data_IF_031144251606
#
_entry.id   IF_031144251606
#
_cell.length_a   1.000
_cell.length_b   1.000
_cell.length_c   1.000
_cell.angle_alpha   90.00
_cell.angle_beta   90.00
_cell.angle_gamma   90.00
#
_symmetry.space_group_name_H-M   'P 1'
#
loop_
_entity.id
_entity.type
_entity.pdbx_description
1 polymer ?
#
# COMPACT_ATOMS: atom_id res chain seq x y z
N UNK A 1 47.67 64.68 -22.43
CA UNK A 1 46.93 64.02 -21.39
C UNK A 1 46.85 62.35 -21.63
N UNK A 2 47.53 61.92 -20.63
CA UNK A 2 47.66 60.80 -20.30
C UNK A 2 46.43 59.42 -20.16
N UNK A 3 46.37 58.30 -20.96
CA UNK A 3 45.54 57.31 -20.54
C UNK A 3 46.10 56.16 -20.13
N UNK A 4 45.46 56.13 -18.74
CA UNK A 4 45.78 54.91 -17.93
C UNK A 4 45.27 53.70 -17.83
N UNK A 5 46.05 52.76 -18.62
CA UNK A 5 46.15 51.59 -18.98
C UNK A 5 45.84 50.56 -17.64
N UNK A 6 44.81 50.00 -17.54
CA UNK A 6 43.97 49.30 -16.08
C UNK A 6 44.77 47.57 -16.66
N UNK A 7 46.19 47.38 -16.26
CA UNK A 7 46.36 45.97 -15.83
C UNK A 7 45.02 44.81 -15.45
N UNK A 8 44.43 44.29 -16.25
CA UNK A 8 43.76 43.27 -15.68
C UNK A 8 45.10 42.07 -15.47
N UNK A 9 45.10 41.45 -13.94
CA UNK A 9 45.38 40.86 -13.52
C UNK A 9 44.93 39.38 -13.57
N UNK A 10 45.11 37.96 -14.26
CA UNK A 10 44.26 36.84 -14.09
C UNK A 10 44.54 36.62 -12.85
N UNK A 11 43.64 35.89 -12.28
CA UNK A 11 43.74 35.69 -10.98
C UNK A 11 44.96 34.10 -11.08
N UNK A 12 45.87 34.25 -10.18
CA UNK A 12 46.70 32.76 -10.63
C UNK A 12 46.24 31.12 -10.25
N UNK A 13 46.46 30.67 -10.85
CA UNK A 13 45.87 29.06 -10.63
C UNK A 13 46.09 28.89 -9.41
N UNK A 14 44.80 28.04 -8.32
CA UNK A 14 45.12 27.74 -7.55
C UNK A 14 45.66 26.16 -7.60
N UNK A 15 46.79 26.31 -6.63
CA UNK A 15 47.64 25.61 -6.28
C UNK A 15 47.13 24.18 -6.26
N UNK A 16 47.15 22.71 -6.72
CA UNK A 16 46.67 22.12 -7.37
C UNK A 16 47.20 20.87 -5.55
N UNK A 17 45.99 20.74 -4.80
CA UNK A 17 46.51 20.02 -3.13
C UNK A 17 47.24 19.15 -3.75
N UNK A 18 48.71 18.68 -3.24
CA UNK A 18 49.47 17.56 -3.70
C UNK A 18 48.86 16.41 -3.01
N UNK A 19 48.39 15.36 -3.91
CA UNK A 19 48.00 14.05 -3.29
C UNK A 19 48.59 13.25 -2.22
N UNK A 20 48.43 13.29 -1.01
CA UNK A 20 48.87 12.42 -0.04
C UNK A 20 49.50 10.96 -0.40
N UNK A 21 50.84 11.10 -0.02
CA UNK A 21 52.14 10.12 -0.72
C UNK A 21 51.49 8.51 0.09
N UNK A 22 51.46 7.72 -1.10
CA UNK A 22 51.17 6.34 -0.44
C UNK A 22 51.59 5.41 0.83
N UNK A 23 50.57 4.66 1.58
CA UNK A 23 51.16 4.11 2.80
C UNK A 23 50.58 3.42 3.34
N UNK A 24 50.75 2.74 4.36
CA UNK A 24 50.19 1.38 4.70
C UNK A 24 48.92 1.29 5.61
N UNK A 25 48.01 0.48 5.07
CA UNK A 25 46.16 0.88 5.96
C UNK A 25 46.94 0.18 7.47
N UNK A 26 46.50 1.48 8.57
CA UNK A 26 46.53 0.68 10.13
C UNK A 26 45.37 0.03 10.33
N UNK A 27 44.19 0.84 10.10
CA UNK A 27 42.83 0.45 10.94
C UNK A 27 42.30 1.08 9.57
N UNK A 28 40.74 0.72 9.50
CA UNK A 28 39.56 0.71 8.77
C UNK A 28 37.81 0.45 9.96
N UNK A 29 37.60 1.79 10.01
CA UNK A 29 36.78 1.94 11.22
C UNK A 29 35.06 2.00 10.23
N UNK A 30 34.46 1.81 10.63
CA UNK A 30 32.84 1.34 9.65
C UNK A 30 32.20 2.24 10.57
N UNK A 31 31.50 3.64 9.91
CA UNK A 31 30.28 4.26 11.10
C UNK A 31 28.71 4.44 10.52
N UNK A 32 27.79 4.36 10.79
CA UNK A 32 26.12 4.65 10.40
C UNK A 32 25.61 3.51 9.81
N UNK A 33 26.59 2.24 9.98
CA UNK A 33 25.43 1.00 9.72
C UNK A 33 24.94 0.80 10.92
N UNK A 34 23.38 0.52 10.15
CA UNK A 34 22.44 -0.57 11.35
C UNK A 34 22.34 -2.00 10.63
N UNK A 35 21.91 -1.82 9.67
CA UNK A 35 21.46 -3.70 8.90
C UNK A 35 22.20 -3.94 8.77
N UNK A 36 23.81 -4.08 7.97
CA UNK A 36 24.63 -4.27 7.42
C UNK A 36 25.73 -4.55 8.31
N UNK A 37 26.06 -5.93 8.69
CA UNK A 37 27.35 -5.69 9.96
C UNK A 37 28.99 -5.21 9.13
N UNK A 38 29.31 -4.78 10.39
CA UNK A 38 30.68 -4.41 10.23
C UNK A 38 31.56 -5.06 9.00
N UNK A 39 31.70 -6.46 9.53
CA UNK A 39 32.35 -7.41 8.88
C UNK A 39 32.34 -7.63 7.54
N UNK A 40 30.83 -7.84 7.10
CA UNK A 40 30.49 -7.72 5.87
C UNK A 40 30.81 -6.67 5.02
N UNK A 41 30.62 -5.19 5.28
CA UNK A 41 30.92 -4.38 5.06
C UNK A 41 32.74 -3.99 4.79
N UNK A 42 33.82 -4.11 5.68
CA UNK A 42 35.10 -4.34 5.26
C UNK A 42 35.12 -5.50 4.40
N UNK A 43 34.53 -6.70 4.53
CA UNK A 43 34.72 -7.74 3.06
C UNK A 43 34.20 -6.89 1.99
N UNK A 44 33.37 -6.44 1.68
CA UNK A 44 32.92 -6.00 0.56
C UNK A 44 33.77 -4.62 0.25
N UNK A 45 34.34 -4.03 0.79
CA UNK A 45 35.67 -3.02 0.59
C UNK A 45 36.64 -3.65 0.30
N UNK A 46 36.95 -4.79 0.54
CA UNK A 46 38.15 -5.63 0.09
C UNK A 46 39.45 -4.80 0.50
N UNK A 47 39.45 -4.30 1.67
CA UNK A 47 40.42 -3.58 2.38
C UNK A 47 41.46 -4.39 3.46
N UNK A 48 42.75 -4.92 3.20
CA UNK A 48 43.11 -5.31 4.74
C UNK A 48 44.36 -4.68 5.29
N UNK A 49 44.19 -4.41 6.80
CA UNK A 49 45.28 -4.02 7.17
C UNK A 49 46.71 -4.90 6.62
N UNK A 50 47.72 -3.17 6.59
CA UNK A 50 49.36 -3.76 6.10
C UNK A 50 48.79 -3.34 4.53
N UNK A 51 47.88 -3.56 3.94
CA UNK A 51 47.47 -3.39 2.66
C UNK A 51 48.44 -1.62 2.35
N UNK A 52 49.58 -1.64 1.18
CA UNK A 52 49.01 -0.21 0.88
C UNK A 52 48.47 0.42 -0.39
N UNK A 53 48.00 1.44 0.69
CA UNK A 53 46.31 2.55 0.31
C UNK A 53 46.93 3.76 -0.06
N UNK A 54 46.23 4.64 -0.97
CA UNK A 54 46.21 5.79 -1.52
C UNK A 54 45.24 6.21 -1.93
N UNK A 55 44.91 7.91 -2.21
CA UNK A 55 43.39 8.15 -2.64
C UNK A 55 42.95 7.41 -3.42
N UNK A 56 43.18 6.69 -4.81
CA UNK A 56 42.85 6.32 -5.53
C UNK A 56 42.21 4.85 -5.36
N UNK A 57 43.50 4.00 -4.58
CA UNK A 57 42.13 2.91 -3.82
C UNK A 57 41.22 2.95 -2.53
N UNK A 58 41.50 4.05 -2.30
CA UNK A 58 40.31 4.63 -1.25
C UNK A 58 39.21 5.09 -1.94
N UNK A 59 39.17 5.92 -2.96
CA UNK A 59 37.73 5.87 -3.79
C UNK A 59 37.30 4.93 -4.45
N UNK A 60 38.17 4.27 -5.04
CA UNK A 60 37.70 2.98 -5.49
C UNK A 60 37.02 1.81 -4.23
N UNK A 61 37.32 1.72 -3.49
CA UNK A 61 36.69 1.47 -2.06
C UNK A 61 35.44 1.39 -2.00
N UNK A 62 35.36 2.78 -1.30
CA UNK A 62 34.16 3.82 -1.64
C UNK A 62 32.92 3.65 -2.94
N UNK A 63 33.36 3.46 -3.81
CA UNK A 63 32.97 3.08 -4.85
C UNK A 63 32.22 2.13 -5.43
N UNK A 64 32.89 1.24 -5.06
CA UNK A 64 32.53 -0.42 -5.05
C UNK A 64 31.38 -0.73 -3.82
N UNK A 65 31.93 0.27 -2.83
CA UNK A 65 30.83 -0.18 -1.54
C UNK A 65 29.42 0.71 -2.10
N UNK A 66 29.74 1.91 -2.62
CA UNK A 66 28.34 2.75 -3.12
C UNK A 66 27.57 1.86 -4.35
N UNK A 67 28.73 0.93 -5.08
CA UNK A 67 28.28 0.64 -6.10
C UNK A 67 27.28 -1.05 -5.77
N UNK A 68 27.28 -1.40 -4.52
CA UNK A 68 26.56 -2.66 -3.71
C UNK A 68 24.77 -1.30 -4.06
N UNK A 69 24.47 -0.57 -3.90
CA UNK A 69 23.42 -0.14 -4.24
C UNK A 69 22.36 -0.31 -2.65
N UNK A 70 23.66 -0.75 -1.87
CA UNK A 70 22.91 -1.09 0.05
C UNK A 70 22.82 0.49 0.43
N UNK A 71 23.47 1.15 -0.05
CA UNK A 71 23.86 2.45 0.59
C UNK A 71 23.56 3.84 -0.03
N UNK A 72 22.42 4.80 0.16
CA UNK A 72 22.33 5.88 -0.30
C UNK A 72 23.44 7.06 -0.25
N UNK A 73 24.33 6.75 0.61
CA UNK A 73 25.56 7.51 0.65
C UNK A 73 26.79 6.82 1.24
N UNK A 74 28.30 6.90 1.19
CA UNK A 74 29.30 6.52 1.16
C UNK A 74 30.26 7.65 1.26
N UNK A 75 30.83 8.25 2.70
CA UNK A 75 31.87 9.54 2.47
C UNK A 75 32.75 8.30 3.44
N UNK A 76 34.22 8.80 2.92
CA UNK A 76 35.45 8.01 3.63
C UNK A 76 36.16 9.78 4.30
N UNK A 77 36.68 9.74 5.43
CA UNK A 77 37.66 10.19 6.15
C UNK A 77 38.84 9.48 6.52
N UNK A 78 40.38 10.31 6.14
CA UNK A 78 40.99 9.29 5.90
C UNK A 78 42.36 10.33 6.95
N UNK A 79 43.08 9.61 8.02
CA UNK A 79 44.13 10.56 8.75
C UNK A 79 45.53 9.81 8.46
N UNK A 80 46.67 10.04 8.20
CA UNK A 80 47.58 9.75 8.05
C UNK A 80 49.10 10.21 9.11
N UNK A 81 49.76 9.14 9.45
CA UNK A 81 50.77 9.48 10.50
C UNK A 81 52.01 10.59 9.72
N UNK A 82 52.80 10.75 10.60
CA UNK A 82 53.86 11.81 9.53
C UNK A 82 54.87 10.59 9.55
N UNK A 83 54.78 9.41 9.68
CA UNK A 83 56.16 8.60 9.86
C UNK A 83 56.32 8.41 8.18
N UNK A 84 57.28 7.55 7.77
CA UNK A 84 58.14 7.37 6.84
C UNK A 84 58.31 6.00 6.80
N UNK A 85 57.29 4.92 6.28
CA UNK A 85 55.95 5.38 5.31
C UNK A 85 55.16 5.65 6.51
N UNK A 86 53.95 6.81 5.47
CA UNK A 86 53.03 6.85 6.48
C UNK A 86 51.91 5.68 6.48
N UNK A 87 51.60 5.60 7.83
CA UNK A 87 50.36 4.63 8.02
C UNK A 87 48.79 5.50 8.05
N UNK A 88 48.03 4.46 7.26
CA UNK A 88 46.71 5.39 6.86
C UNK A 88 45.83 4.87 8.28
N UNK A 89 44.87 5.56 8.52
CA UNK A 89 43.41 4.74 9.61
C UNK A 89 42.47 5.63 8.59
N UNK A 90 41.38 4.53 8.15
CA UNK A 90 40.45 5.12 7.09
C UNK A 90 39.03 5.12 7.81
N UNK A 91 37.75 5.84 7.82
CA UNK A 91 36.85 5.93 8.58
C UNK A 91 35.34 5.97 7.33
N UNK A 92 35.14 5.10 7.35
CA UNK A 92 34.01 5.30 6.06
C UNK A 92 32.57 5.45 7.16
N UNK A 93 31.91 6.22 6.80
CA UNK A 93 30.58 6.89 6.94
C UNK A 93 29.53 6.25 6.05
N UNK A 94 28.44 5.12 6.28
CA UNK A 94 27.48 4.80 5.35
C UNK A 94 26.23 5.59 5.76
N UNK A 95 25.49 5.55 4.73
CA UNK A 95 23.80 6.06 5.12
C UNK A 95 23.34 4.83 4.58
N UNK A 96 22.54 3.63 5.17
CA UNK A 96 21.70 2.53 4.00
C UNK A 96 20.55 2.80 3.38
N UNK A 97 20.19 2.58 2.57
CA UNK A 97 18.85 2.94 2.27
C UNK A 97 17.79 2.33 3.34
N UNK A 98 16.72 3.31 3.67
CA UNK A 98 15.94 3.30 3.95
C UNK A 98 13.82 2.70 3.69
N UNK A 99 14.26 2.94 2.18
CA UNK A 99 13.07 1.94 1.76
C UNK A 99 13.43 0.76 1.75
N UNK A 100 13.16 -0.48 2.40
CA UNK A 100 13.37 -1.75 2.35
C UNK A 100 12.23 -2.61 2.34
N UNK A 101 12.11 -4.03 1.58
CA UNK A 101 10.99 -4.77 1.28
C UNK A 101 11.42 -6.13 2.13
N UNK A 102 10.24 -7.00 2.71
CA UNK A 102 10.73 -7.90 2.95
C UNK A 102 10.74 -9.05 1.33
N UNK A 103 11.14 -10.20 1.83
CA UNK A 103 11.60 -10.94 0.21
C UNK A 103 10.54 -11.92 0.41
N UNK A 104 9.99 -12.74 -0.70
CA UNK A 104 9.33 -13.27 -0.95
C UNK A 104 9.38 -14.67 -1.89
N UNK A 105 9.84 -15.52 -1.96
CA UNK A 105 10.00 -16.43 -2.73
C UNK A 105 8.79 -17.53 -3.28
N UNK A 106 8.29 -17.45 -4.57
CA UNK A 106 7.23 -17.64 -5.14
C UNK A 106 7.80 -18.79 -6.57
N UNK A 107 7.13 -20.00 -6.45
CA UNK A 107 7.09 -20.76 -7.71
C UNK A 107 8.70 -21.33 -8.11
N UNK A 108 9.41 -21.28 -6.93
CA UNK A 108 11.15 -21.92 -7.40
C UNK A 108 11.33 -23.09 -6.75
N UNK A 109 10.24 -23.97 -6.76
CA UNK A 109 10.31 -25.55 -6.48
C UNK A 109 11.21 -25.71 -5.76
N UNK A 110 11.64 -24.92 -4.25
CA UNK A 110 11.81 -24.86 -3.16
C UNK A 110 11.39 -24.47 -1.98
N UNK A 111 11.02 -24.50 -0.96
CA UNK A 111 11.03 -23.65 0.27
C UNK A 111 11.53 -22.99 0.67
N UNK A 112 10.59 -21.65 1.05
CA UNK A 112 10.95 -20.02 1.29
C UNK A 112 12.15 -20.21 1.98
N UNK A 113 12.23 -21.21 3.56
CA UNK A 113 13.29 -21.20 4.30
C UNK A 113 14.75 -21.21 3.63
N UNK A 114 14.32 -22.47 3.26
CA UNK A 114 15.88 -23.10 2.54
C UNK A 114 16.46 -21.98 1.43
N UNK A 115 15.14 -21.38 0.85
CA UNK A 115 16.44 -20.15 0.08
C UNK A 115 16.90 -19.23 1.12
N UNK A 116 16.17 -18.74 1.74
CA UNK A 116 16.63 -18.16 3.15
C UNK A 116 17.57 -18.29 3.51
N UNK A 117 18.09 -19.16 4.30
CA UNK A 117 19.07 -19.82 4.40
C UNK A 117 20.40 -19.86 3.76
N UNK A 118 20.16 -20.02 2.60
CA UNK A 118 21.02 -20.13 1.65
C UNK A 118 21.46 -18.87 1.40
N UNK A 119 20.71 -17.80 1.33
CA UNK A 119 21.02 -16.59 1.01
C UNK A 119 21.77 -15.87 2.26
N UNK A 120 21.77 -16.05 3.40
CA UNK A 120 22.23 -15.84 4.05
C UNK A 120 23.54 -16.16 4.42
N UNK A 121 23.88 -17.43 4.49
CA UNK A 121 25.31 -18.21 3.97
C UNK A 121 26.05 -17.57 2.72
N UNK A 122 25.20 -16.93 2.05
CA UNK A 122 26.51 -16.84 0.63
C UNK A 122 26.29 -15.42 0.29
N UNK A 123 25.46 -14.37 0.72
CA UNK A 123 25.25 -13.36 0.49
C UNK A 123 25.97 -12.73 1.36
N UNK A 124 26.97 -11.50 1.11
CA UNK A 124 28.00 -10.92 1.78
C UNK A 124 27.56 -10.19 3.16
N UNK A 125 26.56 -9.02 2.21
CA UNK A 125 25.65 -8.30 3.16
C UNK A 125 24.17 -8.61 2.85
N UNK A 126 24.06 -10.03 3.74
CA UNK A 126 22.42 -10.39 3.69
C UNK A 126 21.52 -9.56 4.80
N UNK A 127 20.28 -9.35 4.65
CA UNK A 127 19.60 -8.88 5.09
C UNK A 127 18.45 -9.30 4.97
N UNK A 128 17.50 -9.30 5.88
CA UNK A 128 15.46 -10.15 5.39
C UNK A 128 14.91 -9.18 4.98
N UNK A 129 15.40 -8.00 4.92
CA UNK A 129 14.54 -6.91 4.36
C UNK A 129 15.28 -6.32 2.84
N UNK A 130 15.16 -5.84 1.86
CA UNK A 130 16.54 -5.45 1.25
C UNK A 130 15.54 -4.31 0.13
N UNK A 131 16.55 -3.03 0.10
CA UNK A 131 16.67 -2.23 -1.25
C UNK A 131 15.84 -2.89 -2.35
N UNK A 132 14.79 -2.15 -3.10
CA UNK A 132 14.69 -2.21 -4.74
C UNK A 132 15.07 -1.77 -5.74
N UNK A 133 16.30 -1.99 -5.43
CA UNK A 133 17.38 -1.12 -6.26
C UNK A 133 17.53 -2.39 -7.40
N UNK A 134 18.18 -2.01 -8.41
CA UNK A 134 18.80 -3.00 -9.96
C UNK A 134 19.41 -4.23 -9.61
N UNK A 135 20.39 -3.24 -8.84
CA UNK A 135 21.90 -3.89 -8.23
C UNK A 135 21.22 -4.64 -7.54
N UNK A 136 20.49 -4.76 -6.21
CA UNK A 136 20.15 -5.61 -5.30
C UNK A 136 19.12 -6.45 -5.82
N UNK A 137 18.26 -6.22 -6.25
CA UNK A 137 17.42 -7.47 -6.89
C UNK A 137 18.33 -8.41 -8.11
N UNK A 138 19.26 -7.62 -8.98
CA UNK A 138 20.03 -8.59 -9.96
C UNK A 138 20.57 -9.60 -8.79
N UNK A 139 21.56 -9.03 -8.02
CA UNK A 139 22.20 -10.05 -6.94
C UNK A 139 21.60 -11.06 -6.62
N UNK A 140 20.26 -10.74 -5.34
CA UNK A 140 19.82 -11.65 -4.81
C UNK A 140 19.18 -12.73 -6.09
N UNK A 141 18.56 -12.35 -6.96
CA UNK A 141 18.12 -12.87 -8.32
C UNK A 141 19.06 -13.96 -8.53
N UNK A 142 20.50 -13.37 -8.57
CA UNK A 142 21.98 -14.63 -9.31
C UNK A 142 22.06 -15.50 -8.11
N UNK A 143 21.80 -15.05 -6.90
CA UNK A 143 22.09 -15.73 -5.20
C UNK A 143 20.71 -16.90 -5.80
N UNK A 144 19.59 -16.63 -5.64
CA UNK A 144 18.64 -17.43 -5.78
C UNK A 144 18.84 -18.46 -6.50
N UNK A 145 19.11 -17.93 -8.12
CA UNK A 145 19.64 -19.35 -9.26
C UNK A 145 20.27 -20.42 -8.49
N UNK A 146 21.91 -19.58 -8.29
CA UNK A 146 22.56 -20.52 -7.42
C UNK A 146 21.79 -21.51 -6.57
N UNK A 147 21.06 -21.39 -5.73
CA UNK A 147 20.45 -21.64 -4.66
C UNK A 147 19.58 -22.97 -5.51
N UNK A 148 18.81 -22.70 -6.47
CA UNK A 148 17.92 -23.57 -6.82
C UNK A 148 18.59 -24.24 -8.13
N UNK A 149 19.73 -23.92 -8.43
CA UNK A 149 20.52 -25.12 -9.67
C UNK A 149 20.34 -26.69 -9.79
N UNK A 150 20.71 -26.95 -8.50
CA UNK A 150 20.61 -28.39 -8.31
C UNK A 150 19.51 -28.91 -8.75
N UNK A 151 18.67 -28.26 -8.03
CA UNK A 151 16.84 -28.97 -8.63
C UNK A 151 16.43 -28.53 -10.15
N UNK A 152 16.71 -27.22 -10.16
CA UNK A 152 16.23 -27.02 -11.38
C UNK A 152 16.94 -25.92 -12.38
N UNK A 153 18.09 -26.51 -12.85
CA UNK A 153 19.12 -26.43 -13.81
C UNK A 153 18.43 -25.29 -14.90
N UNK A 154 19.11 -24.43 -15.40
CA UNK A 154 18.62 -23.40 -16.61
C UNK A 154 17.54 -22.33 -15.83
N UNK A 155 16.82 -22.22 -14.54
CA UNK A 155 15.93 -21.65 -14.21
C UNK A 155 16.30 -19.94 -14.11
N UNK A 156 16.16 -19.32 -15.16
CA UNK A 156 16.55 -17.80 -14.75
C UNK A 156 15.35 -17.43 -13.55
N UNK A 157 15.82 -16.20 -13.17
CA UNK A 157 15.21 -15.79 -11.35
C UNK A 157 15.10 -14.05 -11.30
N UNK A 158 13.75 -14.29 -11.83
CA UNK A 158 12.72 -12.54 -12.11
C UNK A 158 12.56 -11.92 -10.12
N UNK A 159 13.68 -11.04 -9.82
CA UNK A 159 13.09 -10.38 -8.97
C UNK A 159 12.42 -8.85 -9.05
N UNK A 160 11.43 -8.54 -8.60
CA UNK A 160 10.45 -7.33 -8.80
C UNK A 160 9.79 -6.68 -7.52
N UNK A 161 9.38 -5.74 -7.27
CA UNK A 161 8.55 -5.07 -6.07
C UNK A 161 7.43 -5.51 -6.58
N UNK A 162 6.46 -6.55 -5.54
CA UNK A 162 5.04 -6.65 -6.05
C UNK A 162 3.97 -6.15 -5.37
N UNK A 163 3.14 -5.65 -5.63
CA UNK A 163 2.00 -5.36 -5.17
C UNK A 163 0.75 -6.17 -4.84
N UNK A 164 0.87 -7.70 -5.06
CA UNK A 164 -0.04 -8.84 -4.55
C UNK A 164 -0.73 -8.29 -3.68
N UNK A 165 0.13 -7.80 -2.43
CA UNK A 165 -0.85 -7.47 -1.22
C UNK A 165 -0.69 -6.02 -1.08
N UNK A 166 -1.84 -5.59 -1.48
CA UNK A 166 -2.10 -3.75 -1.39
C UNK A 166 -1.53 -3.25 0.25
N UNK A 167 -1.91 -4.40 1.33
CA UNK A 167 -1.08 -3.66 2.68
C UNK A 167 0.34 -3.92 2.88
N UNK A 168 1.10 -4.69 1.98
CA UNK A 168 2.67 -5.20 2.34
C UNK A 168 3.47 -5.16 0.94
N UNK A 169 3.89 -4.13 0.86
CA UNK A 169 4.91 -4.40 -0.78
C UNK A 169 5.82 -5.61 -0.36
N UNK A 170 6.33 -6.31 -1.41
CA UNK A 170 7.46 -7.39 -1.05
C UNK A 170 8.35 -7.17 -1.95
N UNK A 171 9.77 -7.53 -2.02
CA UNK A 171 9.97 -8.09 -3.27
C UNK A 171 9.84 -9.49 -3.73
N UNK A 172 9.37 -10.01 -4.64
CA UNK A 172 8.94 -11.29 -5.33
C UNK A 172 9.89 -11.48 -6.41
N UNK A 173 10.41 -12.33 -5.69
CA UNK A 173 11.55 -13.60 -6.76
C UNK A 173 10.85 -14.39 -7.26
N UNK A 174 10.29 -14.68 -8.76
CA UNK A 174 9.91 -15.79 -9.65
C UNK A 174 10.76 -16.38 -10.18
N UNK A 175 10.72 -17.55 -11.09
CA UNK A 175 10.94 -18.19 -12.39
C UNK A 175 10.85 -16.85 -13.52
N UNK A 176 11.48 -16.44 -14.30
CA UNK A 176 11.67 -15.26 -15.58
C UNK A 176 10.62 -16.51 -16.84
N UNK A 177 9.62 -16.47 -16.62
CA UNK A 177 8.79 -17.31 -17.13
C UNK A 177 7.18 -16.75 -16.60
N UNK A 178 6.40 -16.39 -17.49
CA UNK A 178 5.08 -16.33 -17.62
C UNK A 178 4.29 -17.01 -16.72
N UNK A 179 3.63 -16.45 -15.38
CA UNK A 179 2.71 -17.26 -14.56
C UNK A 179 1.69 -17.68 -15.41
N UNK A 180 1.68 -19.24 -15.10
CA UNK A 180 -0.03 -19.87 -15.67
C UNK A 180 -1.13 -19.07 -15.04
N UNK A 181 -1.92 -18.61 -16.08
CA UNK A 181 -3.94 -18.27 -15.41
C UNK A 181 -4.36 -19.67 -14.74
N UNK A 182 -4.88 -19.07 -13.44
CA UNK A 182 -6.06 -19.74 -13.08
C UNK A 182 -6.69 -20.09 -14.15
N UNK A 183 -7.05 -21.46 -14.27
CA UNK A 183 -8.29 -21.79 -15.31
C UNK A 183 -9.85 -22.05 -14.92
N UNK A 184 -9.21 -22.55 -13.35
CA UNK A 184 -11.09 -23.14 -12.69
C UNK A 184 -9.95 -23.51 -11.70
N UNK A 185 -10.82 -23.37 -10.72
CA UNK A 185 -11.22 -23.60 -8.86
C UNK A 185 -12.13 -25.33 -8.30
N UNK A 186 -11.61 -26.06 -7.76
CA UNK A 186 -12.21 -27.18 -7.62
C UNK A 186 -12.02 -27.08 -5.53
N UNK A 187 -12.60 -27.50 -4.71
CA UNK A 187 -13.02 -27.30 -3.71
C UNK A 187 -13.52 -28.60 -3.06
N UNK A 188 -13.08 -29.08 -2.17
CA UNK A 188 -13.44 -30.24 -1.56
C UNK A 188 -13.74 -30.37 -0.01
N UNK A 189 -14.11 -30.84 1.24
CA UNK A 189 -14.04 -30.94 2.30
C UNK A 189 -15.29 -29.98 2.65
N UNK A 190 -16.02 -29.16 2.09
CA UNK A 190 -16.57 -28.35 2.23
C UNK A 190 -18.58 -29.38 2.53
N UNK A 191 -19.08 -28.97 4.01
CA UNK A 191 -20.05 -29.21 3.96
C UNK A 191 -21.48 -28.51 4.60
N UNK A 192 -20.68 -27.51 5.09
CA UNK A 192 -21.37 -26.85 5.65
C UNK A 192 -21.98 -25.43 4.28
N UNK A 193 -21.46 -25.12 3.51
CA UNK A 193 -21.86 -24.42 2.28
C UNK A 193 -21.79 -25.40 0.69
N UNK A 194 -22.76 -24.69 0.43
CA UNK A 194 -22.62 -25.87 -1.26
C UNK A 194 -21.33 -25.49 -2.16
N UNK A 195 -20.80 -26.78 -2.63
CA UNK A 195 -19.63 -26.13 -4.14
C UNK A 195 -20.21 -24.59 -4.78
N UNK A 196 -21.43 -24.91 -5.57
CA UNK A 196 -22.19 -23.89 -6.43
C UNK A 196 -21.49 -22.38 -5.98
N UNK A 197 -22.12 -22.25 -4.41
CA UNK A 197 -21.84 -20.95 -3.63
C UNK A 197 -20.72 -20.78 -3.29
N UNK A 198 -19.53 -21.48 -3.14
CA UNK A 198 -18.12 -21.27 -3.01
C UNK A 198 -17.67 -20.68 -4.58
N UNK A 199 -17.59 -21.83 -5.15
CA UNK A 199 -16.95 -21.67 -6.54
C UNK A 199 -17.99 -20.23 -7.43
N UNK A 200 -19.21 -20.11 -7.41
CA UNK A 200 -19.35 -19.13 -7.77
C UNK A 200 -18.78 -17.58 -6.69
N UNK A 201 -18.39 -17.32 -5.86
CA UNK A 201 -17.41 -16.38 -4.97
C UNK A 201 -15.53 -16.86 -5.72
N UNK A 202 -15.31 -17.49 -5.49
CA UNK A 202 -13.94 -17.57 -6.03
C UNK A 202 -13.82 -17.32 -7.82
N UNK A 203 -14.49 -17.94 -8.32
CA UNK A 203 -14.66 -17.83 -9.95
C UNK A 203 -14.51 -16.38 -10.58
N UNK A 204 -15.19 -16.03 -9.68
CA UNK A 204 -15.45 -14.24 -10.15
C UNK A 204 -14.28 -13.37 -9.84
N UNK A 205 -12.79 -14.04 -9.55
CA UNK A 205 -11.92 -13.50 -8.52
C UNK A 205 -10.89 -14.29 -8.89
N UNK A 206 -11.01 -15.58 -9.20
CA UNK A 206 -9.70 -16.26 -9.82
C UNK A 206 -9.56 -16.48 -10.79
N UNK A 207 -10.36 -17.18 -11.30
CA UNK A 207 -9.94 -17.47 -13.37
C UNK A 207 -9.92 -16.45 -13.83
N UNK A 208 -9.03 -16.45 -15.29
CA UNK A 208 -8.16 -16.00 -15.96
C UNK A 208 -6.76 -15.30 -15.18
N UNK A 209 -6.82 -15.25 -13.80
CA UNK A 209 -5.49 -14.21 -13.14
C UNK A 209 -4.32 -14.82 -13.05
N UNK A 210 -3.00 -14.97 -13.34
CA UNK A 210 -2.29 -15.22 -13.04
C UNK A 210 -1.48 -15.76 -11.89
N UNK A 211 -1.16 -17.21 -11.59
CA UNK A 211 -0.89 -17.66 -10.62
C UNK A 211 -0.16 -16.86 -9.34
N UNK A 212 -0.44 -16.58 -8.37
CA UNK A 212 0.66 -15.88 -7.36
C UNK A 212 -0.17 -16.87 -6.19
N UNK A 213 1.26 -16.67 -5.39
CA UNK A 213 0.35 -17.98 -4.15
C UNK A 213 -0.09 -16.84 -3.51
N UNK A 214 0.85 -15.70 -2.98
CA UNK A 214 0.55 -14.63 -2.48
C UNK A 214 -0.78 -14.09 -3.11
N UNK A 215 -1.11 -14.08 -3.53
CA UNK A 215 -2.35 -13.37 -4.53
C UNK A 215 -3.82 -14.28 -4.35
N UNK A 216 -3.65 -15.74 -4.61
CA UNK A 216 -4.28 -16.97 -4.54
C UNK A 216 -4.97 -16.85 -2.74
N UNK A 217 -3.59 -16.85 -2.17
CA UNK A 217 -3.94 -16.89 -0.73
C UNK A 217 -5.20 -15.60 -0.34
N UNK A 218 -4.84 -14.65 -0.94
CA UNK A 218 -5.93 -13.54 -0.44
C UNK A 218 -7.06 -13.36 -1.38
N UNK A 219 -7.49 -14.13 -2.40
CA UNK A 219 -8.10 -14.56 -2.77
C UNK A 219 -9.27 -15.36 -2.59
N UNK A 220 -8.80 -16.65 -1.87
CA UNK A 220 -9.60 -17.67 -0.62
C UNK A 220 -9.46 -17.33 0.32
N UNK A 221 -8.95 -16.33 0.97
CA UNK A 221 -9.13 -15.53 2.48
C UNK A 221 -9.94 -14.58 1.95
N UNK A 222 -10.28 -13.77 0.93
CA UNK A 222 -11.01 -12.89 0.94
C UNK A 222 -13.15 -13.37 0.78
N UNK A 223 -12.72 -14.75 -0.73
CA UNK A 223 -13.73 -14.57 -0.91
C UNK A 223 -14.64 -16.48 -0.48
N UNK A 224 -14.25 -16.95 0.09
CA UNK A 224 -14.41 -18.07 1.09
C UNK A 224 -14.14 -17.83 1.96
N UNK A 225 -13.65 -17.10 3.17
CA UNK A 225 -13.74 -16.92 4.56
C UNK A 225 -15.04 -16.53 5.32
N UNK A 226 -15.80 -15.22 4.46
CA UNK A 226 -16.72 -14.38 4.50
C UNK A 226 -18.06 -15.55 4.50
N UNK A 227 -18.44 -16.12 3.42
CA UNK A 227 -19.42 -17.35 3.75
C UNK A 227 -19.38 -18.37 4.52
N UNK A 228 -18.33 -18.93 5.19
CA UNK A 228 -17.82 -19.48 6.33
C UNK A 228 -18.35 -18.61 7.58
N UNK A 229 -18.17 -17.60 7.93
CA UNK A 229 -18.03 -16.57 9.05
C UNK A 229 -19.34 -15.80 9.07
N UNK A 230 -20.36 -16.10 7.91
CA UNK A 230 -21.82 -15.77 7.78
C UNK A 230 -22.54 -16.95 8.69
N UNK A 231 -21.97 -17.88 8.58
CA UNK A 231 -22.55 -19.45 9.17
C UNK A 231 -22.10 -19.78 10.56
N UNK A 232 -21.36 -19.22 10.85
CA UNK A 232 -20.30 -18.95 12.65
C UNK A 232 -19.27 -19.66 12.57
N UNK A 233 -18.64 -20.42 10.85
CA UNK A 233 -17.32 -20.89 11.26
C UNK A 233 -16.21 -20.24 11.12
N UNK A 234 -15.92 -19.66 12.33
CA UNK A 234 -14.81 -18.34 11.83
C UNK A 234 -13.04 -18.86 12.40
N UNK A 235 -13.34 -20.09 12.28
CA UNK A 235 -11.95 -20.70 11.75
C UNK A 235 -11.71 -21.46 10.70
N UNK A 236 -11.99 -21.46 9.96
CA UNK A 236 -12.04 -22.07 8.31
C UNK A 236 -10.53 -22.19 8.05
N UNK A 237 -9.92 -23.35 7.08
CA UNK A 237 -8.68 -23.10 7.07
C UNK A 237 -8.72 -23.85 5.92
N UNK A 238 -7.44 -23.32 4.69
CA UNK A 238 -7.26 -24.31 3.57
C UNK A 238 -5.46 -24.93 4.10
N UNK A 239 -6.03 -26.59 4.43
CA UNK A 239 -4.88 -26.94 4.81
C UNK A 239 -4.00 -27.54 3.64
N UNK A 240 -4.71 -27.96 2.26
CA UNK A 240 -4.05 -28.48 1.20
C UNK A 240 -5.00 -27.59 0.12
N UNK A 241 -3.55 -26.47 -1.00
CA UNK A 241 -4.31 -26.01 -2.18
C UNK A 241 -3.32 -26.48 -2.57
N UNK A 242 -3.19 -27.42 -3.75
CA UNK A 242 -2.66 -27.51 -5.12
C UNK A 242 -2.62 -27.04 -6.26
N UNK A 243 -1.45 -27.42 -7.21
CA UNK A 243 -2.17 -26.53 -8.63
C UNK A 243 -1.52 -28.04 -9.57
N UNK A 244 -2.54 -28.18 -10.44
CA UNK A 244 -2.60 -29.23 -11.70
C UNK A 244 -2.48 -28.36 -13.37
N UNK A 245 -1.31 -28.77 -14.30
CA UNK A 245 -1.73 -28.47 -15.34
C UNK A 245 -3.31 -28.32 -15.86
N UNK A 246 -4.02 -27.89 -16.74
CA UNK A 246 -5.22 -27.83 -16.98
C UNK A 246 -5.15 -28.61 -18.25
N UNK A 247 -6.47 -29.86 -19.02
CA UNK A 247 -6.80 -31.00 -19.35
C UNK A 247 -6.57 -30.24 -20.81
N UNK A 248 -6.36 -28.83 -21.00
CA UNK A 248 -7.00 -28.22 -22.51
C UNK A 248 -4.87 -27.64 -22.37
N UNK A 249 -4.08 -27.47 -21.78
CA UNK A 249 -3.13 -26.78 -21.50
C UNK A 249 -2.85 -25.28 -21.65
N UNK A 250 -4.56 -24.38 -20.88
CA UNK A 250 -4.27 -23.47 -20.94
C UNK A 250 -5.09 -22.75 -19.51
N UNK A 251 -3.45 -23.10 -18.95
CA UNK A 251 -3.07 -22.48 -17.58
C UNK A 251 -3.86 -23.70 -16.23
N UNK A 252 -3.36 -23.71 -15.07
CA UNK A 252 -3.59 -24.47 -14.11
C UNK A 252 -4.75 -24.31 -13.36
N UNK A 253 -5.58 -25.88 -12.96
CA UNK A 253 -6.63 -25.85 -12.11
C UNK A 253 -6.23 -25.81 -10.42
N UNK A 254 -6.74 -25.41 -9.71
CA UNK A 254 -6.36 -25.26 -8.49
C UNK A 254 -7.35 -26.23 -7.34
N UNK A 255 -7.18 -27.19 -6.45
CA UNK A 255 -7.13 -27.77 -5.81
C UNK A 255 -7.29 -26.92 -4.26
N UNK A 256 -8.40 -26.73 -3.71
CA UNK A 256 -8.80 -26.51 -2.84
C UNK A 256 -9.29 -27.43 -1.56
N UNK A 257 -8.28 -27.90 -0.74
CA UNK A 257 -9.21 -28.28 0.97
C UNK A 257 -9.58 -27.66 1.83
N UNK A 258 -11.36 -27.49 2.05
CA UNK A 258 -11.46 -26.67 2.81
C UNK A 258 -11.62 -27.71 4.17
N UNK A 259 -11.07 -27.43 5.34
CA UNK A 259 -11.64 -27.88 7.07
C UNK A 259 -12.15 -26.32 7.41
N UNK A 260 -13.39 -26.77 7.46
CA UNK A 260 -14.37 -25.47 8.01
C UNK A 260 -14.35 -25.34 9.75
N UNK A 261 -13.60 -26.36 10.80
CA UNK A 261 -13.91 -26.14 11.90
C UNK A 261 -14.95 -26.28 12.53
N UNK A 262 -14.80 -25.74 14.11
CA UNK A 262 -15.92 -25.48 14.78
C UNK A 262 -16.88 -24.26 14.86
N UNK A 263 -18.87 -24.59 14.87
CA UNK A 263 -19.09 -23.68 15.30
C UNK A 263 -18.72 -22.86 16.41
N UNK A 264 -18.40 -21.39 16.16
CA UNK A 264 -18.57 -20.07 17.57
C UNK A 264 -19.67 -19.72 17.53
N UNK A 265 -19.20 -18.93 18.89
CA UNK A 265 -20.21 -17.97 19.24
C UNK A 265 -19.41 -16.25 19.41
N UNK A 266 -20.69 -15.38 19.59
CA UNK A 266 -20.30 -14.16 19.93
C UNK A 266 -18.93 -13.82 21.66
N UNK A 267 -17.87 -13.39 21.57
CA UNK A 267 -16.98 -13.66 22.59
C UNK A 267 -17.40 -11.76 23.28
N UNK A 268 -16.39 -11.59 23.62
CA UNK A 268 -16.17 -9.85 24.04
C UNK A 268 -16.37 -9.13 22.97
N UNK A 269 -17.14 -8.04 23.32
CA UNK A 269 -17.31 -6.87 22.23
C UNK A 269 -16.09 -5.89 22.72
N UNK A 270 -15.24 -5.54 22.10
CA UNK A 270 -14.63 -4.11 22.37
C UNK A 270 -14.73 -3.14 21.44
N UNK A 271 -14.88 -1.77 21.86
CA UNK A 271 -14.27 -0.57 21.21
C UNK A 271 -13.07 -0.04 21.63
N UNK A 272 -12.43 0.55 20.72
CA UNK A 272 -11.63 1.63 20.92
C UNK A 272 -11.69 3.02 19.68
N UNK A 273 -11.42 3.69 20.66
CA UNK A 273 -11.60 5.31 19.80
C UNK A 273 -12.84 5.98 20.96
N UNK A 274 -12.70 7.68 20.20
CA UNK A 274 -13.35 8.55 20.85
C UNK A 274 -14.30 9.04 19.76
N UNK A 275 -15.43 9.48 20.23
CA UNK A 275 -16.07 10.60 19.38
C UNK A 275 -17.44 10.31 19.33
N UNK A 276 -18.15 8.65 19.96
CA UNK A 276 -19.34 8.51 20.47
C UNK A 276 -19.21 7.97 22.32
N UNK A 277 -20.61 7.77 23.09
CA UNK A 277 -20.64 7.21 23.97
C UNK A 277 -20.82 5.83 23.60
N UNK A 278 -19.87 4.90 24.29
CA UNK A 278 -19.61 3.62 23.92
C UNK A 278 -21.15 2.92 24.64
N UNK A 279 -22.13 3.81 25.79
CA UNK A 279 -23.09 3.06 26.38
C UNK A 279 -24.22 3.01 24.49
N UNK A 280 -24.05 3.99 24.36
CA UNK A 280 -25.04 4.43 23.30
C UNK A 280 -24.76 3.32 21.99
N UNK A 281 -23.51 2.79 21.70
CA UNK A 281 -23.14 2.06 20.89
C UNK A 281 -23.61 0.85 21.47
N UNK A 282 -23.11 0.34 22.52
CA UNK A 282 -23.69 -0.88 23.01
C UNK A 282 -25.25 -1.41 23.43
N UNK A 283 -25.72 -0.37 23.46
CA UNK A 283 -26.99 -0.62 23.00
C UNK A 283 -27.78 -0.54 21.98
N UNK A 284 -26.85 -0.75 20.73
CA UNK A 284 -27.61 -0.35 19.54
C UNK A 284 -26.72 -1.93 18.88
N UNK A 285 -26.04 -2.89 19.58
CA UNK A 285 -25.39 -4.10 18.80
C UNK A 285 -26.71 -4.91 18.40
N UNK A 286 -26.56 -4.91 17.44
CA UNK A 286 -27.37 -6.51 16.89
C UNK A 286 -27.28 -8.28 17.37
N UNK A 287 -25.87 -8.22 18.22
CA UNK A 287 -26.21 -9.23 18.73
C UNK A 287 -25.58 -9.54 20.24
N UNK A 288 -25.40 -10.39 20.74
CA UNK A 288 -24.34 -10.32 22.21
C UNK A 288 -23.62 -11.44 22.41
N UNK A 289 -22.83 -11.82 23.14
CA UNK A 289 -22.16 -12.51 23.51
C UNK A 289 -22.71 -13.81 23.93
N UNK A 290 -22.18 -15.01 23.63
CA UNK A 290 -22.92 -16.62 23.70
C UNK A 290 -23.98 -16.33 22.51
N UNK A 291 -24.21 -15.64 21.66
CA UNK A 291 -25.23 -16.17 20.35
C UNK A 291 -24.14 -17.21 19.59
N UNK A 292 -24.83 -17.49 18.59
CA UNK A 292 -24.15 -18.28 17.23
C UNK A 292 -23.67 -16.70 16.49
N UNK A 293 -22.00 -17.12 16.54
CA UNK A 293 -21.51 -15.97 15.45
C UNK A 293 -21.65 -15.61 14.30
N UNK A 294 -22.21 -14.52 14.01
CA UNK A 294 -22.09 -14.61 12.19
C UNK A 294 -21.37 -13.40 11.97
N UNK A 295 -20.53 -13.56 10.48
CA UNK A 295 -19.08 -12.05 10.89
C UNK A 295 -20.34 -11.05 9.92
N UNK A 296 -21.30 -11.47 9.05
CA UNK A 296 -22.26 -10.71 8.01
C UNK A 296 -22.74 -9.62 9.43
N UNK A 297 -23.24 -10.07 10.30
CA UNK A 297 -24.07 -9.24 11.48
C UNK A 297 -22.99 -8.04 11.79
N UNK A 298 -21.07 -8.69 12.26
CA UNK A 298 -20.28 -7.79 12.51
C UNK A 298 -20.10 -6.38 11.45
N UNK A 299 -19.89 -7.00 10.00
CA UNK A 299 -19.44 -6.16 9.05
C UNK A 299 -20.73 -5.00 8.84
N UNK A 300 -22.19 -5.58 8.84
CA UNK A 300 -23.11 -4.73 8.86
C UNK A 300 -23.08 -3.66 10.22
N UNK A 301 -23.24 -3.97 11.40
CA UNK A 301 -23.01 -3.06 12.11
C UNK A 301 -21.58 -2.09 12.57
N UNK A 302 -20.60 -2.58 11.66
CA UNK A 302 -19.37 -1.61 11.87
C UNK A 302 -19.91 -0.44 10.45
N UNK A 303 -20.62 -0.95 9.60
CA UNK A 303 -20.95 0.40 8.31
C UNK A 303 -22.08 0.85 9.14
N UNK A 304 -23.01 0.83 9.90
CA UNK A 304 -24.26 1.26 10.76
C UNK A 304 -23.22 2.19 11.86
N UNK A 305 -22.58 1.67 12.02
CA UNK A 305 -22.08 2.63 13.12
C UNK A 305 -21.10 3.68 12.32
N UNK A 306 -20.30 3.60 11.25
CA UNK A 306 -20.00 4.50 10.67
C UNK A 306 -20.81 5.26 10.12
N UNK A 307 -22.07 4.94 9.54
CA UNK A 307 -23.17 5.90 8.80
C UNK A 307 -23.39 6.94 10.26
N UNK A 308 -23.98 6.13 11.11
CA UNK A 308 -24.45 6.70 12.08
C UNK A 308 -23.40 8.42 12.68
N UNK A 309 -22.14 7.86 12.64
CA UNK A 309 -21.10 9.41 12.69
C UNK A 309 -21.01 9.93 11.97
N UNK A 310 -21.53 9.66 10.73
CA UNK A 310 -21.41 10.73 9.22
C UNK A 310 -22.41 11.72 9.36
N UNK A 311 -23.77 10.94 9.72
CA UNK A 311 -24.53 11.52 10.13
C UNK A 311 -24.98 12.81 11.51
N UNK A 312 -23.96 12.84 11.95
CA UNK A 312 -23.23 13.57 13.27
C UNK A 312 -22.39 14.61 12.61
N UNK A 313 -21.93 14.80 11.23
CA UNK A 313 -21.36 15.28 11.00
C UNK A 313 -19.80 15.04 10.59
N UNK A 314 -19.70 13.81 11.49
CA UNK A 314 -17.88 13.15 11.17
C UNK A 314 -17.76 12.52 10.22
N UNK A 315 -17.78 13.12 8.78
CA UNK A 315 -17.79 12.65 7.50
C UNK A 315 -16.56 11.79 7.19
N UNK A 316 -15.20 12.28 7.84
CA UNK A 316 -13.97 11.44 7.83
C UNK A 316 -14.44 10.19 8.37
N UNK A 317 -15.07 9.89 9.36
CA UNK A 317 -15.36 8.82 10.47
C UNK A 317 -14.99 7.74 9.34
N UNK A 318 -14.14 6.55 10.40
CA UNK A 318 -13.63 5.43 9.96
C UNK A 318 -13.40 4.05 10.83
N UNK A 319 -14.50 3.21 10.31
CA UNK A 319 -14.48 2.22 11.82
C UNK A 319 -13.87 1.43 10.68
N UNK A 320 -12.93 0.49 11.58
CA UNK A 320 -12.26 -1.06 11.40
C UNK A 320 -12.57 -1.91 12.19
N UNK A 321 -12.72 -3.34 11.89
CA UNK A 321 -13.16 -4.49 12.81
C UNK A 321 -12.06 -5.91 12.82
N UNK A 322 -11.78 -5.96 14.40
CA UNK A 322 -10.94 -6.95 14.54
C UNK A 322 -11.38 -8.06 15.12
N UNK A 323 -11.21 -9.26 14.45
CA UNK A 323 -11.83 -10.21 14.87
C UNK A 323 -10.53 -11.72 15.30
N UNK A 324 -10.80 -12.26 16.88
CA UNK A 324 -10.35 -13.17 17.33
C UNK A 324 -10.68 -14.29 17.76
N UNK A 325 -10.23 -15.22 17.29
CA UNK A 325 -10.71 -16.70 18.00
C UNK A 325 -10.50 -17.07 19.10
N UNK A 326 -11.39 -17.55 20.13
CA UNK A 326 -10.67 -18.16 21.49
C UNK A 326 -11.06 -20.02 21.00
N UNK A 327 -10.44 -20.98 20.62
CA UNK A 327 -11.06 -21.80 20.33
C UNK A 327 -11.16 -22.50 21.64
N UNK A 328 -10.69 -22.32 22.97
CA UNK A 328 -11.10 -23.23 23.89
C UNK A 328 -12.43 -22.85 23.91
N UNK A 329 -12.81 -21.38 24.20
CA UNK A 329 -13.93 -21.68 24.36
C UNK A 329 -14.94 -21.32 23.25
N UNK A 330 -14.51 -21.80 21.96
CA UNK A 330 -15.25 -21.86 20.71
C UNK A 330 -16.25 -20.21 20.76
N UNK A 331 -15.37 -19.36 20.91
CA UNK A 331 -15.86 -17.85 20.95
C UNK A 331 -14.97 -16.90 19.89
N UNK A 332 -16.04 -15.68 19.32
CA UNK A 332 -15.24 -14.99 18.28
C UNK A 332 -15.13 -13.92 19.24
N UNK A 333 -13.92 -13.08 19.87
CA UNK A 333 -13.44 -11.45 20.16
C UNK A 333 -13.80 -10.45 19.16
N UNK A 334 -14.81 -9.37 19.09
CA UNK A 334 -15.40 -8.78 18.12
C UNK A 334 -14.14 -7.09 18.73
N UNK A 335 -13.39 -6.35 18.25
CA UNK A 335 -13.05 -5.40 18.03
C UNK A 335 -13.18 -4.44 17.36
N UNK A 336 -13.99 -3.15 17.90
CA UNK A 336 -14.28 -1.85 16.21
C UNK A 336 -12.96 -0.89 17.17
N UNK A 337 -12.19 -0.77 16.20
CA UNK A 337 -11.89 0.46 16.03
C UNK A 337 -12.51 1.49 15.31
N UNK A 338 -12.41 2.36 16.20
CA UNK A 338 -13.03 4.41 15.83
C UNK A 338 -12.17 5.23 15.47
N UNK A 339 -12.13 5.73 14.25
CA UNK A 339 -11.11 7.19 13.94
C UNK A 339 -12.88 8.32 13.73
N UNK A 340 -13.02 9.34 14.49
CA UNK A 340 -14.08 9.59 14.41
C UNK A 340 -13.99 10.72 13.35
N UNK A 341 -12.25 11.17 13.05
CA UNK A 341 -12.21 12.54 12.28
C UNK A 341 -12.68 13.52 12.87
N UNK A 342 -13.41 15.14 12.06
CA UNK A 342 -13.27 16.24 12.51
C UNK A 342 -14.86 16.36 12.47
N UNK A 343 -15.62 17.29 12.63
CA UNK A 343 -16.95 17.16 12.81
C UNK A 343 -17.31 18.31 11.74
N UNK A 344 -17.60 18.44 10.43
CA UNK A 344 -18.12 19.06 9.26
C UNK A 344 -19.51 19.65 9.63
N UNK A 345 -19.37 20.95 9.42
CA UNK A 345 -20.66 21.87 9.77
C UNK A 345 -21.21 22.21 8.06
N UNK A 346 -22.66 21.79 7.85
CA UNK A 346 -23.42 22.48 6.53
C UNK A 346 -22.80 24.27 7.14
N UNK A 347 -22.50 24.78 5.41
CA UNK A 347 -22.70 25.84 5.47
C UNK A 347 -23.36 27.08 4.26
N UNK A 348 -23.62 25.99 3.42
CA UNK A 348 -23.97 26.90 2.17
C UNK A 348 -24.68 25.68 1.37
N UNK A 349 -25.87 26.49 0.95
CA UNK A 349 -27.35 25.94 0.10
C UNK A 349 -27.12 26.27 -1.41
N UNK A 350 -26.65 26.01 -2.40
CA UNK A 350 -26.79 25.86 -3.45
C UNK A 350 -27.92 25.28 -4.14
N UNK A 351 -28.52 26.26 -5.17
CA UNK A 351 -29.82 25.36 -5.82
C UNK A 351 -29.49 25.95 -7.15
N UNK A 352 -29.69 24.59 -8.34
CA UNK A 352 -29.57 24.73 -9.49
C UNK A 352 -30.58 23.90 -10.59
N UNK A 353 -31.11 24.42 -11.55
CA UNK A 353 -31.73 24.16 -12.29
C UNK A 353 -33.57 24.77 -12.26
N UNK A 354 -33.45 25.75 -11.24
CA UNK A 354 -34.92 26.04 -11.05
C UNK A 354 -34.74 27.57 -11.32
N UNK A 355 -35.44 28.21 -11.73
CA UNK A 355 -36.00 29.71 -11.57
C UNK A 355 -36.12 30.59 -10.30
N UNK A 356 -36.05 32.05 -10.70
CA UNK A 356 -35.13 33.30 -9.26
C UNK A 356 -36.63 32.70 -8.67
N UNK A 357 -38.13 32.76 -8.81
CA UNK A 357 -38.72 32.65 -8.03
C UNK A 357 -38.65 31.48 -7.10
N UNK A 358 -38.59 30.46 -7.41
CA UNK A 358 -38.78 29.11 -6.94
C UNK A 358 -37.46 28.77 -6.00
N UNK A 359 -36.49 29.06 -6.97
CA UNK A 359 -34.83 28.97 -5.30
C UNK A 359 -35.66 29.47 -4.00
N UNK A 360 -36.27 30.48 -4.19
CA UNK A 360 -36.24 30.89 -1.92
C UNK A 360 -37.48 30.19 -1.24
N UNK A 361 -38.15 29.61 -2.12
CA UNK A 361 -39.40 28.81 -2.05
C UNK A 361 -38.43 27.09 -1.25
N UNK A 362 -37.74 26.62 -1.84
CA UNK A 362 -36.70 25.77 -1.51
C UNK A 362 -36.01 26.03 -0.59
N UNK A 363 -34.99 27.34 -0.69
CA UNK A 363 -34.26 28.07 0.62
C UNK A 363 -34.91 27.98 1.91
N UNK A 364 -36.18 28.50 1.75
CA UNK A 364 -37.22 28.16 3.43
C UNK A 364 -37.80 27.34 3.44
N UNK A 365 -37.79 26.02 2.57
CA UNK A 365 -38.40 24.70 3.10
C UNK A 365 -36.87 23.69 3.66
N UNK A 366 -35.48 24.47 3.14
CA UNK A 366 -34.61 23.88 4.35
C UNK A 366 -34.23 23.47 5.24
N UNK A 367 -33.84 22.81 6.03
CA UNK A 367 -34.19 22.69 7.39
C UNK A 367 -32.91 22.42 8.26
N UNK A 368 -31.77 22.47 7.61
CA UNK A 368 -30.66 22.82 8.30
C UNK A 368 -29.97 24.30 8.38
N UNK A 369 -29.28 24.19 9.06
CA UNK A 369 -28.76 25.83 9.98
C UNK A 369 -27.25 25.69 9.31
N UNK A 370 -27.01 26.85 8.95
CA UNK A 370 -24.91 27.08 8.76
C UNK A 370 -24.73 26.88 10.20
N UNK A 371 -23.52 26.79 10.22
CA UNK A 371 -22.60 26.16 11.47
C UNK A 371 -23.28 25.14 12.32
N UNK A 372 -24.34 24.15 11.50
CA UNK A 372 -24.39 22.87 12.56
C UNK A 372 -24.18 21.76 12.12
N UNK A 373 -23.81 20.47 12.93
CA UNK A 373 -22.96 19.65 11.98
C UNK A 373 -23.89 19.26 10.84
N UNK A 374 -23.35 18.85 10.02
CA UNK A 374 -23.94 18.54 8.48
C UNK A 374 -24.07 16.86 8.88
N UNK A 375 -25.66 16.63 8.05
CA UNK A 375 -26.13 14.87 7.96
C UNK A 375 -25.94 14.84 6.48
N UNK A 376 -25.58 14.02 6.02
CA UNK A 376 -24.66 13.94 4.53
C UNK A 376 -26.23 12.83 3.62
N UNK A 377 -27.67 12.61 4.74
CA UNK A 377 -28.44 11.84 4.04
C UNK A 377 -29.58 12.73 3.75
N UNK A 378 -29.32 14.30 4.70
CA UNK A 378 -30.31 15.00 4.82
C UNK A 378 -31.08 15.94 2.99
N UNK A 379 -29.85 15.88 2.21
CA UNK A 379 -29.88 16.45 0.86
C UNK A 379 -30.97 15.44 0.17
N UNK A 380 -30.75 14.21 0.01
CA UNK A 380 -32.00 13.32 -0.13
C UNK A 380 -32.54 13.31 0.15
N UNK A 381 -33.31 13.08 1.60
CA UNK A 381 -33.90 13.31 2.12
C UNK A 381 -34.98 14.48 1.91
N UNK A 382 -35.15 15.14 1.71
CA UNK A 382 -35.23 17.06 1.40
C UNK A 382 -35.59 16.76 0.21
N UNK A 383 -35.28 16.23 -0.71
CA UNK A 383 -35.57 15.79 -2.35
C UNK A 383 -36.65 15.38 -2.58
N UNK A 384 -36.90 14.05 -1.64
CA UNK A 384 -37.66 13.15 -1.43
C UNK A 384 -38.98 13.78 -1.20
N UNK A 385 -38.93 14.42 -0.08
CA UNK A 385 -40.00 15.12 0.72
C UNK A 385 -40.41 16.00 0.20
N UNK A 386 -39.42 17.11 -0.67
CA UNK A 386 -40.37 18.07 -1.22
C UNK A 386 -41.23 17.41 -2.75
N UNK A 387 -40.74 16.33 -3.30
CA UNK A 387 -40.92 15.80 -4.44
C UNK A 387 -42.44 15.00 -3.81
N UNK A 388 -42.52 14.32 -2.46
CA UNK A 388 -43.97 13.59 -2.39
C UNK A 388 -44.86 14.67 -1.66
N UNK A 389 -44.54 15.52 -1.49
CA UNK A 389 -45.47 16.75 -0.71
C UNK A 389 -45.97 17.77 -1.98
N UNK A 390 -45.87 17.29 -3.17
CA UNK A 390 -46.08 18.44 -4.69
C UNK A 390 -46.16 19.69 -3.80
N UNK A 391 -45.15 20.08 -3.55
CA UNK A 391 -45.46 21.36 -3.14
C UNK A 391 -45.18 22.35 -4.72
N UNK A 392 -44.20 21.34 -5.54
CA UNK A 392 -43.90 22.19 -6.73
C UNK A 392 -43.98 21.27 -7.79
N UNK A 393 -44.73 21.80 -8.82
CA UNK A 393 -45.36 21.28 -10.53
C UNK A 393 -43.96 21.39 -11.31
N UNK A 394 -44.02 20.10 -11.71
CA UNK A 394 -43.03 20.08 -12.43
C UNK A 394 -40.87 20.26 -12.29
N UNK A 395 -40.74 19.53 -11.12
CA UNK A 395 -39.34 19.63 -10.55
C UNK A 395 -38.63 19.05 -11.21
N UNK A 396 -38.39 18.11 -12.48
CA UNK A 396 -38.19 17.02 -13.36
C UNK A 396 -37.23 15.82 -12.42
N UNK A 397 -36.09 16.07 -13.19
CA UNK A 397 -35.25 14.82 -12.64
C UNK A 397 -34.36 15.82 -10.92
N UNK A 398 -34.18 15.45 -9.74
CA UNK A 398 -33.80 15.87 -8.71
C UNK A 398 -32.52 14.89 -8.31
N UNK A 399 -31.36 15.77 -8.06
CA UNK A 399 -30.07 14.91 -7.40
C UNK A 399 -29.89 15.67 -6.36
N UNK A 400 -29.13 15.63 -5.39
CA UNK A 400 -28.08 16.10 -4.70
C UNK A 400 -26.72 15.62 -4.38
N UNK A 401 -25.73 16.57 -4.64
CA UNK A 401 -24.15 16.40 -3.64
C UNK A 401 -23.63 17.15 -2.74
N UNK A 402 -22.43 17.00 -2.15
CA UNK A 402 -21.83 17.49 -1.23
C UNK A 402 -20.35 17.83 -1.47
N UNK A 403 -20.13 19.27 -1.03
CA UNK A 403 -18.65 19.48 -1.62
C UNK A 403 -18.30 19.91 -0.11
N UNK A 404 -16.97 19.38 0.65
CA UNK A 404 -16.40 19.54 1.81
C UNK A 404 -15.64 19.79 2.01
N UNK A 405 -14.76 20.91 2.84
CA UNK A 405 -13.49 21.80 2.68
C UNK A 405 -12.89 21.39 3.70
N UNK A 406 -11.69 20.18 4.17
CA UNK A 406 -11.00 20.01 4.85
C UNK A 406 -10.29 20.99 5.60
N UNK A 407 -9.94 22.49 4.94
CA UNK A 407 -9.46 22.94 6.04
C UNK A 407 -10.10 23.52 7.13
N UNK A 408 -11.33 24.15 6.41
CA UNK A 408 -12.62 24.60 7.04
C UNK A 408 -13.24 23.93 8.42
N UNK A 409 -13.33 23.23 7.41
CA UNK A 409 -14.50 21.61 7.76
C UNK A 409 -16.24 22.21 7.65
N UNK A 410 -16.27 22.83 6.02
CA UNK A 410 -17.38 23.44 6.53
C UNK A 410 -18.08 22.40 4.23
N UNK A 411 -19.22 22.32 4.81
CA UNK A 411 -19.68 21.55 3.31
C UNK A 411 -20.88 23.31 3.34
N UNK A 412 -20.67 22.70 1.52
CA UNK A 412 -21.88 23.10 0.43
C UNK A 412 -22.66 22.13 -0.19
N UNK A 413 -23.78 22.34 0.41
CA UNK A 413 -24.95 21.40 -0.17
C UNK A 413 -25.08 21.94 -1.42
N UNK A 414 -25.48 20.55 -2.57
CA UNK A 414 -25.95 20.91 -4.24
C UNK A 414 -27.09 20.48 -4.23
N UNK A 415 -28.32 21.25 -4.69
CA UNK A 415 -29.44 20.46 -5.02
C UNK A 415 -29.27 21.14 -6.70
N UNK A 416 -29.96 19.78 -7.47
CA UNK A 416 -30.33 19.90 -8.80
C UNK A 416 -31.87 19.53 -8.90
N UNK A 417 -31.92 20.31 -10.24
CA UNK A 417 -33.37 20.54 -10.68
C UNK A 417 -33.79 20.37 -11.79
N UNK A 418 -34.55 19.58 -12.49
CA UNK A 418 -34.88 19.74 -14.18
C UNK A 418 -33.25 18.67 -15.19
N UNK A 419 -32.70 17.90 -14.36
CA UNK A 419 -31.53 17.19 -14.92
C UNK A 419 -30.14 18.55 -14.66
N UNK A 420 -30.14 19.25 -13.83
CA UNK A 420 -28.96 20.06 -13.94
C UNK A 420 -27.76 19.55 -13.69
N UNK A 421 -26.51 19.66 -13.97
CA UNK A 421 -25.50 19.17 -14.48
C UNK A 421 -24.65 19.09 -13.00
N UNK A 422 -24.32 17.91 -12.42
CA UNK A 422 -23.21 17.91 -11.21
C UNK A 422 -21.95 18.73 -11.21
N UNK A 423 -21.78 19.21 -10.00
CA UNK A 423 -19.92 19.61 -10.65
C UNK A 423 -19.10 18.85 -11.07
N UNK A 424 -19.09 17.30 -10.60
CA UNK A 424 -18.32 16.42 -11.16
C UNK A 424 -18.39 16.55 -12.73
N UNK A 425 -19.86 16.36 -13.10
CA UNK A 425 -19.61 16.76 -15.04
C UNK A 425 -19.30 18.05 -15.45
N UNK A 426 -19.54 19.19 -14.70
CA UNK A 426 -18.83 20.66 -14.70
C UNK A 426 -17.79 20.64 -15.34
N UNK A 427 -17.02 20.09 -14.03
CA UNK A 427 -15.54 20.19 -14.31
C UNK A 427 -15.00 18.63 -15.28
N UNK A 428 -15.56 18.17 -15.88
CA UNK A 428 -15.15 16.98 -16.63
C UNK A 428 -15.38 17.80 -17.93
N UNK A 429 -16.42 18.54 -18.18
CA UNK A 429 -16.51 19.36 -19.41
C UNK A 429 -16.06 20.77 -19.60
N UNK A 430 -15.55 20.90 -18.27
CA UNK A 430 -14.46 21.89 -18.36
C UNK A 430 -13.19 21.80 -18.94
N UNK A 431 -12.56 20.67 -18.17
CA UNK A 431 -11.51 19.68 -18.89
C UNK A 431 -11.45 19.41 -19.92
N UNK A 432 -12.56 18.80 -20.67
CA UNK A 432 -12.62 18.56 -21.72
C UNK A 432 -13.18 19.46 -23.17
N UNK A 433 -12.88 20.49 -23.00
CA UNK A 433 -13.46 21.76 -23.46
C UNK A 433 -11.79 22.83 -23.16
N UNK A 434 -10.83 22.29 -22.35
CA UNK A 434 -9.75 22.87 -22.17
C UNK A 434 -8.74 22.26 -23.05
N UNK A 435 -9.24 20.70 -23.09
CA UNK A 435 -8.33 19.82 -23.71
C UNK A 435 -8.46 20.19 -25.50
N UNK A 436 -9.86 20.30 -25.89
CA UNK A 436 -10.58 20.64 -26.69
C UNK A 436 -9.37 22.17 -27.64
N UNK A 437 -9.24 23.08 -26.64
CA UNK A 437 -8.46 24.34 -26.89
C UNK A 437 -7.03 23.88 -26.88
N UNK A 438 -6.72 23.31 -26.22
CA UNK A 438 -4.92 22.63 -26.35
C UNK A 438 -4.67 22.22 -27.89
N UNK A 439 -5.72 21.07 -28.52
CA UNK A 439 -5.55 20.27 -29.27
C UNK A 439 -5.48 21.30 -30.81
N UNK A 440 -6.82 22.61 -30.82
CA UNK A 440 -6.76 23.48 -31.66
C UNK A 440 -5.97 24.59 -32.04
N UNK A 441 -4.85 24.83 -31.06
CA UNK A 441 -3.61 26.05 -30.74
C UNK A 441 -2.29 25.79 -31.30
N UNK A 442 -2.41 24.42 -32.50
CA UNK A 442 -1.30 23.72 -33.05
C UNK A 442 -1.08 24.13 -34.49
N UNK A 443 -1.57 24.93 -35.53
CA UNK A 443 -1.68 24.85 -36.70
C UNK A 443 -2.02 26.50 -37.13
N UNK A 444 -0.59 27.11 -37.17
CA UNK A 444 0.01 28.01 -38.20
C UNK A 444 0.35 27.78 -39.28
N UNK A 445 -0.05 28.05 -40.37
CA UNK A 445 1.08 27.51 -41.73
C UNK A 445 1.63 28.91 -41.75
N UNK A 446 2.86 28.44 -42.76
CA UNK A 446 3.49 29.90 -43.03
C UNK A 446 3.13 30.46 -44.08
N UNK A 447 3.28 31.54 -44.52
CA UNK A 447 3.38 31.71 -45.53
C UNK A 447 4.98 31.48 -46.48
#
# INVERSE_FOLDING_TARGET
MEAAQSRNEAPAPKAAKKQPPPGALHAVNIKGNQLYSTAGILKELGLRVGQRVDPQVIEQARKKLLGTELFSNVTDEYRFSGTVPPEYNLTFEVTEIQQIFPMRFERLGMSPDAIQKYLQAHVELYADRIPGTEGVLRRYSQAVEQCIAQTHPNVKVRAAISNDDPQQLAVLFTPDIPAPTISQVTVTGNQAIDTGTILRAVNQVAVGVPLSDTRLKLILDGAIKPLYAAKGYAAVTFPKVETEPSKNNLGVVVEVEIKEGPLFTFGLIHFHGSGMDEDEIRANIPFKPGQAFNGDQVVKFRLELQHRMRRRGLLDATVTTQTQTDDSKRAVNVTYNVIPGEVYNFQTLDINGLDITAQPAISRLWGEKAGHPFNPDYPDFFLKRVRQEGIFDNLGDTHSDYTADASTHNVTVHLYFKGGKTQAQREKEKQEEKDKRTVDGSWSPWP
#
